data_IF_393960824358
#
_entry.id   IF_393960824358
#
_cell.length_a   1.000
_cell.length_b   1.000
_cell.length_c   1.000
_cell.angle_alpha   90.00
_cell.angle_beta   90.00
_cell.angle_gamma   90.00
#
_symmetry.space_group_name_H-M   'P 1'
#
loop_
_entity.id
_entity.type
_entity.pdbx_description
1 polymer ?
#
# COMPACT_ATOMS: atom_id res chain seq x y z
N UNK A 1 -21.70 0.51 10.62
CA UNK A 1 -20.58 1.01 10.14
C UNK A 1 -19.88 0.17 10.79
N UNK A 2 -18.65 -0.36 11.09
CA UNK A 2 -18.03 -1.37 12.00
C UNK A 2 -16.73 0.05 12.02
N UNK A 3 -16.74 -0.02 13.00
CA UNK A 3 -15.44 1.43 13.86
C UNK A 3 -14.46 0.88 12.69
N UNK A 4 -13.74 2.36 11.74
CA UNK A 4 -12.43 2.36 11.84
C UNK A 4 -11.41 2.05 12.83
N UNK A 5 -10.55 1.17 13.19
CA UNK A 5 -9.59 1.05 14.27
C UNK A 5 -8.02 1.15 13.61
N UNK A 6 -7.34 2.44 14.03
CA UNK A 6 -6.20 2.78 13.88
C UNK A 6 -5.16 1.99 14.49
N UNK A 7 -4.35 1.15 14.21
CA UNK A 7 -3.44 0.49 15.35
C UNK A 7 -2.17 1.01 15.11
N UNK A 8 -1.03 1.48 15.65
CA UNK A 8 0.36 2.06 15.37
C UNK A 8 1.18 0.59 15.92
N UNK A 9 1.35 -0.17 15.54
CA UNK A 9 2.74 -1.04 15.44
C UNK A 9 3.83 -0.65 15.70
N UNK A 10 4.17 0.64 15.36
CA UNK A 10 5.68 1.16 15.98
C UNK A 10 5.50 1.76 16.64
N UNK A 11 6.75 2.21 17.61
CA UNK A 11 7.03 3.61 18.45
C UNK A 11 6.90 4.51 17.40
N UNK A 12 6.36 5.65 18.49
CA UNK A 12 6.33 7.07 18.22
C UNK A 12 7.12 7.34 17.11
N UNK A 13 8.51 7.39 17.28
CA UNK A 13 9.79 7.89 17.30
C UNK A 13 10.11 6.97 15.76
N UNK A 14 10.01 5.97 15.34
CA UNK A 14 9.98 4.66 14.78
C UNK A 14 10.69 5.21 13.29
N UNK A 15 9.83 6.25 12.51
CA UNK A 15 10.26 6.78 11.44
C UNK A 15 11.22 7.68 11.61
N UNK A 16 11.66 8.79 12.67
CA UNK A 16 12.27 9.58 12.60
C UNK A 16 13.56 8.80 12.59
N UNK A 17 13.76 7.94 13.53
CA UNK A 17 14.59 6.80 14.13
C UNK A 17 15.49 5.89 12.89
N UNK A 18 14.37 5.89 12.24
CA UNK A 18 14.74 4.71 11.10
C UNK A 18 15.38 5.87 10.02
N UNK A 19 14.76 6.66 9.86
CA UNK A 19 15.44 7.94 8.63
C UNK A 19 16.96 8.08 8.98
N UNK A 20 16.70 8.68 10.33
CA UNK A 20 18.27 9.04 10.43
C UNK A 20 19.15 8.37 9.97
N UNK A 21 19.01 7.08 10.33
CA UNK A 21 20.16 5.27 10.20
C UNK A 21 20.08 5.49 9.33
N UNK A 22 19.36 5.18 8.23
CA UNK A 22 19.32 5.01 7.11
C UNK A 22 19.90 6.35 6.06
N UNK A 23 19.94 7.44 6.44
CA UNK A 23 20.49 8.63 5.54
C UNK A 23 21.76 8.50 6.24
N UNK A 24 22.53 8.55 7.60
CA UNK A 24 23.76 8.25 7.91
C UNK A 24 24.59 7.09 7.06
N UNK A 25 23.90 5.83 7.24
CA UNK A 25 24.58 4.89 6.29
C UNK A 25 24.65 4.87 5.21
N UNK A 26 23.69 5.62 4.41
CA UNK A 26 23.52 5.74 2.94
C UNK A 26 24.14 6.86 2.39
N UNK A 27 24.41 8.05 3.00
CA UNK A 27 25.31 9.08 2.83
C UNK A 27 26.90 8.86 2.97
N UNK A 28 27.14 7.70 3.90
CA UNK A 28 28.30 7.85 4.38
C UNK A 28 29.07 7.20 3.40
N UNK A 29 28.02 6.28 2.75
CA UNK A 29 28.90 5.00 1.67
C UNK A 29 29.10 5.17 0.48
N UNK A 30 30.15 4.90 -0.12
CA UNK A 30 30.47 4.50 -1.76
C UNK A 30 30.42 3.51 -2.83
N UNK A 31 29.30 3.73 -3.36
CA UNK A 31 28.25 4.67 -3.62
C UNK A 31 27.31 5.26 -2.54
N UNK A 32 26.56 6.43 -2.54
CA UNK A 32 25.56 6.92 -1.61
C UNK A 32 24.36 6.29 -2.06
N UNK A 33 23.28 5.94 -1.38
CA UNK A 33 22.08 5.17 -1.55
C UNK A 33 21.10 5.74 -0.74
N UNK A 34 19.81 5.90 -0.73
CA UNK A 34 18.72 5.85 0.53
C UNK A 34 17.89 5.14 0.03
N UNK A 35 17.09 4.64 0.90
CA UNK A 35 16.14 3.78 1.01
C UNK A 35 14.49 3.75 -0.25
N UNK A 36 14.17 3.37 -0.99
CA UNK A 36 12.91 4.03 -1.40
C UNK A 36 11.91 4.41 -0.64
N UNK A 37 11.79 3.46 0.36
CA UNK A 37 10.72 4.53 1.52
C UNK A 37 10.75 5.60 1.64
N UNK A 38 11.48 6.59 1.33
CA UNK A 38 11.42 7.40 1.95
C UNK A 38 11.18 8.73 0.69
N UNK A 39 10.91 8.05 -0.67
CA UNK A 39 10.02 8.56 -1.55
C UNK A 39 8.52 8.65 -1.08
N UNK A 40 8.01 8.07 -0.12
CA UNK A 40 6.80 7.91 -0.16
C UNK A 40 6.14 8.74 1.28
N UNK A 41 6.68 10.05 0.98
CA UNK A 41 5.78 11.40 1.87
C UNK A 41 4.52 11.97 1.65
N UNK A 42 3.98 12.59 1.86
CA UNK A 42 2.68 13.48 1.48
C UNK A 42 2.83 13.56 -0.10
N UNK A 43 3.73 14.27 -0.27
CA UNK A 43 3.89 14.77 -1.92
C UNK A 43 4.73 13.46 -2.82
N UNK A 44 5.23 12.64 -2.53
CA UNK A 44 5.72 11.58 -3.01
C UNK A 44 4.85 10.65 -3.18
N UNK A 45 4.06 10.72 -2.55
CA UNK A 45 2.66 9.81 -2.80
C UNK A 45 1.61 10.37 -3.80
N UNK A 46 1.74 11.38 -3.59
CA UNK A 46 0.66 12.00 -4.68
C UNK A 46 1.37 11.78 -6.21
N UNK A 47 2.04 11.94 -6.30
CA UNK A 47 3.36 12.17 -7.57
C UNK A 47 3.30 10.56 -7.67
N UNK A 48 3.69 9.97 -7.06
CA UNK A 48 3.39 8.62 -7.33
C UNK A 48 1.76 7.96 -8.06
N UNK A 49 0.79 8.41 -7.26
CA UNK A 49 -0.35 8.40 -7.69
C UNK A 49 -0.74 9.19 -9.37
N UNK A 50 -0.09 10.02 -9.68
CA UNK A 50 0.42 10.85 -11.12
C UNK A 50 1.31 9.74 -12.04
N UNK A 51 2.33 9.24 -11.21
CA UNK A 51 2.79 8.20 -12.25
C UNK A 51 2.02 6.85 -12.80
N UNK A 52 0.93 6.65 -11.81
CA UNK A 52 0.40 5.09 -12.00
C UNK A 52 -0.67 5.96 -13.45
N UNK A 53 -1.06 6.91 -13.86
CA UNK A 53 -2.11 7.60 -14.80
C UNK A 53 -1.22 7.44 -16.42
N UNK A 54 0.19 7.51 -16.09
CA UNK A 54 1.22 7.88 -17.02
C UNK A 54 0.90 6.37 -18.23
N UNK A 55 0.90 6.92 -19.41
CA UNK A 55 1.16 5.94 -20.43
C UNK A 55 2.14 5.60 -20.77
N UNK A 56 3.03 5.54 -20.52
CA UNK A 56 4.28 4.72 -19.99
C UNK A 56 4.15 3.73 -18.64
N UNK A 57 3.69 3.63 -17.43
CA UNK A 57 3.66 3.29 -16.41
C UNK A 57 2.57 2.45 -16.20
N UNK A 58 2.31 1.34 -17.27
CA UNK A 58 1.60 0.13 -17.91
C UNK A 58 0.91 -0.66 -15.93
N UNK A 59 1.84 -0.94 -15.42
CA UNK A 59 1.98 -1.58 -14.34
C UNK A 59 0.34 -1.89 -13.35
N UNK A 60 -0.05 0.01 -12.96
CA UNK A 60 -1.34 0.00 -12.34
C UNK A 60 -2.44 -0.80 -13.38
N UNK A 61 -2.51 -0.25 -13.92
CA UNK A 61 -3.67 -0.17 -16.07
C UNK A 61 -3.62 -2.15 -15.69
N UNK A 62 -2.45 -2.80 -15.76
CA UNK A 62 -2.60 -4.22 -15.99
C UNK A 62 -3.01 -5.07 -14.75
N UNK A 63 -2.37 -4.60 -13.78
CA UNK A 63 -2.77 -5.02 -12.56
C UNK A 63 -4.46 -4.91 -11.93
N UNK A 64 -5.08 -3.82 -12.25
CA UNK A 64 -6.25 -3.38 -12.20
C UNK A 64 -6.90 -4.51 -13.51
N UNK A 65 -6.86 -4.64 -14.89
CA UNK A 65 -7.33 -5.48 -15.85
C UNK A 65 -7.88 -6.69 -15.03
N UNK A 66 -6.09 -7.55 -14.79
CA UNK A 66 -6.16 -8.63 -14.09
C UNK A 66 -6.94 -8.91 -13.12
N UNK A 67 -7.31 -8.01 -12.10
CA UNK A 67 -8.39 -7.84 -10.86
C UNK A 67 -9.57 -7.72 -11.27
N UNK A 68 -10.04 -7.08 -12.17
CA UNK A 68 -11.65 -7.19 -12.88
C UNK A 68 -11.85 -8.11 -13.44
N UNK A 69 -10.80 -9.13 -14.25
CA UNK A 69 -11.25 -9.95 -14.77
C UNK A 69 -11.66 -11.45 -14.07
N UNK A 70 -10.89 -11.30 -12.85
CA UNK A 70 -10.10 -12.73 -12.40
C UNK A 70 -10.76 -12.28 -10.77
N UNK A 71 -11.03 -11.01 -10.07
CA UNK A 71 -11.71 -11.12 -9.17
C UNK A 71 -12.25 -12.30 -8.21
N UNK A 72 -13.67 -13.06 -8.94
CA UNK A 72 -14.53 -13.90 -8.45
C UNK A 72 -13.98 -15.44 -8.70
N UNK A 73 -12.69 -15.30 -9.47
CA UNK A 73 -11.76 -16.83 -9.53
C UNK A 73 -11.11 -16.48 -8.31
N UNK A 74 -10.33 -15.48 -8.00
CA UNK A 74 -9.89 -15.92 -6.89
C UNK A 74 -10.23 -15.45 -5.51
N UNK A 75 -12.17 -14.59 -5.41
CA UNK A 75 -12.59 -14.86 -4.37
C UNK A 75 -13.06 -16.45 -3.91
N UNK A 76 -13.25 -17.42 -4.95
CA UNK A 76 -13.68 -18.76 -4.73
C UNK A 76 -12.99 -19.62 -4.51
N UNK A 77 -11.68 -18.95 -5.37
CA UNK A 77 -10.20 -20.09 -4.37
C UNK A 77 -9.91 -19.72 -3.03
N UNK A 78 -9.96 -18.48 -2.56
CA UNK A 78 -9.54 -18.35 -1.65
C UNK A 78 -10.51 -18.50 -0.40
N UNK A 79 -11.61 -18.21 -0.33
CA UNK A 79 -12.65 -18.64 0.31
C UNK A 79 -12.33 -17.44 1.34
N UNK A 80 -11.64 -16.49 1.34
CA UNK A 80 -10.97 -15.55 2.28
C UNK A 80 -12.66 -14.80 3.01
N UNK A 81 -12.57 -15.17 4.33
CA UNK A 81 -13.35 -13.96 5.24
C UNK A 81 -12.64 -13.06 6.12
N UNK A 82 -11.14 -12.56 5.51
CA UNK A 82 -10.41 -11.12 6.11
C UNK A 82 -9.51 -11.16 4.47
N UNK A 83 -9.19 -10.22 4.43
CA UNK A 83 -8.14 -9.30 3.72
C UNK A 83 -7.06 -8.30 3.77
N UNK A 84 -6.04 -8.91 3.83
CA UNK A 84 -5.11 -7.76 4.10
C UNK A 84 -4.28 -7.26 3.29
N UNK A 85 -4.10 -6.40 2.80
CA UNK A 85 -3.22 -5.47 1.82
C UNK A 85 -2.08 -5.10 2.56
N UNK A 86 -1.30 -5.00 1.83
CA UNK A 86 0.21 -4.79 2.41
C UNK A 86 0.66 -3.78 1.45
N UNK A 87 0.66 -2.26 1.66
CA UNK A 87 0.82 -1.48 0.79
C UNK A 87 -0.69 -0.61 0.40
N UNK A 88 -1.40 -0.28 0.77
CA UNK A 88 -2.66 -0.15 0.53
C UNK A 88 -3.01 1.32 -0.28
N UNK A 89 -2.06 2.14 -0.07
CA UNK A 89 -2.41 3.68 -0.93
C UNK A 89 -3.58 3.84 -0.69
N UNK A 90 -4.41 4.04 -1.96
CA UNK A 90 -5.39 4.35 -3.15
C UNK A 90 -6.53 3.28 -2.52
N UNK A 91 -6.29 2.41 -2.39
CA UNK A 91 -7.35 0.92 -2.21
C UNK A 91 -8.11 0.84 -3.71
N UNK A 92 -7.93 1.17 -4.22
CA UNK A 92 -8.58 1.56 -5.39
C UNK A 92 -8.77 0.33 -6.08
N UNK A 93 -7.52 -0.44 -6.13
CA UNK A 93 -7.64 -2.02 -7.12
C UNK A 93 -8.38 -3.22 -5.64
N UNK A 94 -8.03 -2.98 -4.56
CA UNK A 94 -8.81 -3.93 -3.44
C UNK A 94 -10.20 -3.89 -3.67
N UNK A 95 -11.20 -2.67 -4.24
CA UNK A 95 -12.61 -2.86 -4.49
C UNK A 95 -12.68 -4.12 -4.79
N UNK A 96 -12.06 -4.45 -6.41
CA UNK A 96 -12.58 -5.86 -7.01
C UNK A 96 -12.50 -7.08 -6.88
N UNK A 97 -11.81 -6.92 -5.47
CA UNK A 97 -11.97 -8.13 -4.43
C UNK A 97 -12.57 -7.88 -3.22
N UNK A 98 -12.66 -7.23 -3.03
CA UNK A 98 -14.01 -6.63 -1.21
C UNK A 98 -15.51 -6.96 -2.20
N UNK A 99 -15.82 -6.59 -3.52
CA UNK A 99 -17.04 -6.80 -3.91
C UNK A 99 -17.40 -7.99 -4.00
N UNK A 100 -16.38 -9.20 -4.34
CA UNK A 100 -16.57 -10.19 -4.28
C UNK A 100 -16.94 -11.46 -3.95
N UNK A 101 -16.36 -10.94 -2.36
CA UNK A 101 -16.33 -12.07 -1.50
C UNK A 101 -17.57 -11.86 -0.64
N UNK A 102 -18.10 -12.89 -0.64
CA UNK A 102 -19.47 -12.58 0.06
C UNK A 102 -19.68 -13.15 1.54
N UNK A 103 -18.78 -13.76 1.82
CA UNK A 103 -18.40 -13.93 3.44
C UNK A 103 -17.26 -13.00 4.07
N UNK A 104 -17.00 -12.03 3.47
CA UNK A 104 -16.27 -10.69 3.90
C UNK A 104 -16.45 -10.35 5.31
N UNK A 105 -16.00 -10.31 6.18
CA UNK A 105 -16.08 -10.03 7.38
C UNK A 105 -14.97 -9.01 7.81
N UNK A 106 -13.88 -8.77 7.24
CA UNK A 106 -12.93 -7.98 7.41
C UNK A 106 -12.10 -7.28 6.75
N UNK A 107 -11.51 -6.45 6.52
CA UNK A 107 -10.59 -5.69 5.49
C UNK A 107 -9.45 -4.93 6.55
N UNK A 108 -8.16 -5.14 6.12
CA UNK A 108 -7.10 -4.78 6.90
C UNK A 108 -6.38 -3.77 6.11
N UNK A 109 -6.17 -2.70 5.69
CA UNK A 109 -5.11 -2.14 5.03
C UNK A 109 -4.05 -2.10 6.29
N UNK A 110 -2.95 -2.06 5.88
CA UNK A 110 -1.37 -1.80 6.09
C UNK A 110 -0.57 -0.99 5.24
N UNK A 111 -0.31 0.32 6.06
CA UNK A 111 0.24 1.17 5.02
C UNK A 111 1.68 2.08 6.13
N UNK A 112 2.68 2.36 5.65
CA UNK A 112 3.91 2.85 6.36
C UNK A 112 3.19 4.77 6.49
N UNK A 113 2.83 4.86 5.48
CA UNK A 113 2.09 6.33 5.39
C UNK A 113 0.43 6.36 5.94
N UNK A 114 0.45 7.04 7.11
CA UNK A 114 -0.76 7.80 8.26
C UNK A 114 -1.83 8.01 7.17
N UNK A 115 -1.23 9.05 5.83
CA UNK A 115 -2.31 9.42 5.16
C UNK A 115 -3.06 8.89 3.91
N UNK A 116 -2.24 7.06 3.82
CA UNK A 116 -2.75 6.58 2.80
C UNK A 116 -3.60 5.78 3.93
N UNK A 117 -4.17 5.80 5.18
CA UNK A 117 -5.55 4.85 6.00
C UNK A 117 -6.37 5.70 6.41
N UNK A 118 -6.14 7.61 6.60
CA UNK A 118 -7.38 8.11 6.81
C UNK A 118 -7.68 9.11 5.69
#
# INVERSE_FOLDING_TARGET
MSPFLLTRTLPMDATDAALRADVLSGLTRHPKTLPPKWFYDARGSELFEEITRLPEYYPTRAEREILAARAEEIAAASGARTVIELGSGSSEKTRHLLDVLPELHSYVPVDVSESALT
#
